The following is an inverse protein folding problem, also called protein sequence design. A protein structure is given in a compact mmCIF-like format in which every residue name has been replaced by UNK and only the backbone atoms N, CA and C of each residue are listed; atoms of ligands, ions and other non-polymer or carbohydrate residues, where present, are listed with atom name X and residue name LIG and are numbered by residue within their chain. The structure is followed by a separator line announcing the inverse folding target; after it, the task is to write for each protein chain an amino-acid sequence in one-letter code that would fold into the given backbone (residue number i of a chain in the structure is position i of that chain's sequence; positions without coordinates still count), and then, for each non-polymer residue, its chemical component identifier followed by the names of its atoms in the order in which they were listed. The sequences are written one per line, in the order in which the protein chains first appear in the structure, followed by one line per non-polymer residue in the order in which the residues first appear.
data_IF_612207634456
#
_entry.id   IF_612207634456
#
_cell.length_a   1.000
_cell.length_b   1.000
_cell.length_c   1.000
_cell.angle_alpha   90.00
_cell.angle_beta   90.00
_cell.angle_gamma   90.00
#
_symmetry.space_group_name_H-M   'P 1'
#
loop_
_entity.id
_entity.type
_entity.pdbx_description
1 polymer ?
#
# COMPACT_ATOMS: atom_id res chain seq x y z
N UNK A 1 19.40 23.30 -4.16
CA UNK A 1 19.12 21.72 -4.21
C UNK A 1 18.91 21.67 -3.05
N UNK A 2 17.94 21.27 -1.72
CA UNK A 2 18.56 20.48 -0.31
C UNK A 2 17.44 19.87 -0.01
N UNK A 3 16.23 19.38 -0.43
CA UNK A 3 15.40 18.49 0.65
C UNK A 3 15.73 16.93 0.12
N UNK A 4 15.08 16.96 -1.12
CA UNK A 4 15.65 15.10 -1.46
C UNK A 4 17.06 14.67 -1.47
N UNK A 5 18.17 15.08 -1.67
CA UNK A 5 19.48 14.85 -1.63
C UNK A 5 19.51 15.12 0.16
N UNK A 6 18.97 15.60 0.63
CA UNK A 6 19.01 15.69 2.14
C UNK A 6 18.16 14.44 2.98
N UNK A 7 17.64 14.20 2.18
CA UNK A 7 15.85 12.63 2.74
C UNK A 7 17.08 11.59 1.89
N UNK A 8 17.52 11.59 0.95
CA UNK A 8 18.09 10.63 0.28
C UNK A 8 19.73 9.99 1.43
N UNK A 9 20.81 11.47 1.84
CA UNK A 9 21.88 11.24 2.54
C UNK A 9 21.11 10.77 3.85
N UNK A 10 20.04 11.02 4.31
CA UNK A 10 19.77 10.62 5.53
C UNK A 10 18.91 9.02 6.04
N UNK A 11 18.50 8.44 4.73
CA UNK A 11 18.12 7.58 4.54
C UNK A 11 19.25 6.33 3.49
N UNK A 12 20.41 6.65 3.29
CA UNK A 12 21.42 6.24 2.73
C UNK A 12 21.54 4.63 2.26
N UNK A 13 21.32 4.22 3.36
CA UNK A 13 21.45 2.66 3.74
C UNK A 13 20.31 2.10 3.35
N UNK A 14 19.06 2.23 3.68
CA UNK A 14 17.87 1.73 3.04
C UNK A 14 17.90 2.05 1.35
N UNK A 15 18.27 3.31 0.62
CA UNK A 15 19.09 3.33 -0.48
C UNK A 15 19.48 2.55 -1.13
N UNK A 16 20.44 2.58 -0.66
CA UNK A 16 21.60 1.41 -1.19
C UNK A 16 21.34 -0.15 -0.69
N UNK A 17 20.07 -0.58 0.13
CA UNK A 17 19.62 -1.58 0.31
C UNK A 17 18.67 -2.37 -1.07
N UNK A 18 17.59 -1.01 -1.21
CA UNK A 18 16.54 -1.45 -2.19
C UNK A 18 17.63 -1.62 -3.43
N UNK A 19 18.67 -1.35 -3.84
CA UNK A 19 19.38 -1.13 -5.05
C UNK A 19 19.96 -2.88 -4.91
N UNK A 20 20.85 -3.36 -3.85
CA UNK A 20 21.43 -4.33 -3.35
C UNK A 20 20.28 -5.66 -3.30
N UNK A 21 19.54 -5.27 -3.09
CA UNK A 21 18.52 -7.02 -2.62
C UNK A 21 17.33 -6.99 -3.62
N UNK A 22 16.92 -8.25 -3.95
CA UNK A 22 16.72 -8.79 -4.99
C UNK A 22 14.99 -8.52 -4.33
N UNK A 23 14.35 -7.57 -3.47
CA UNK A 23 13.34 -7.69 -3.10
C UNK A 23 12.56 -6.66 -3.88
N UNK A 24 11.83 -6.36 -4.13
CA UNK A 24 10.47 -5.86 -5.20
C UNK A 24 9.31 -4.93 -3.99
N UNK A 25 9.01 -3.61 -4.42
CA UNK A 25 8.21 -2.94 -3.60
C UNK A 25 6.94 -3.31 -4.76
N UNK A 26 6.83 -4.37 -5.44
CA UNK A 26 5.96 -3.82 -6.26
C UNK A 26 4.62 -4.32 -6.07
N UNK A 27 4.58 -4.99 -5.45
CA UNK A 27 2.94 -6.07 -4.31
C UNK A 27 2.70 -5.02 -3.34
N UNK A 28 3.55 -4.32 -2.30
CA UNK A 28 3.00 -3.02 -1.84
C UNK A 28 2.76 -2.06 -2.59
N UNK A 29 3.13 -1.71 -3.18
CA UNK A 29 2.74 -0.31 -4.48
C UNK A 29 1.55 -0.96 -4.99
N UNK A 30 1.36 -2.10 -5.44
CA UNK A 30 0.02 -2.84 -6.27
C UNK A 30 -0.93 -2.42 -5.04
N UNK A 31 -0.85 -3.15 -3.62
CA UNK A 31 -1.89 -2.70 -2.99
C UNK A 31 -2.56 -1.88 -2.62
N UNK A 32 -0.97 -0.85 -2.37
CA UNK A 32 -1.55 0.70 -2.15
C UNK A 32 -2.62 1.35 -3.20
N UNK A 33 -2.19 1.28 -4.51
CA UNK A 33 -2.53 1.54 -5.65
C UNK A 33 -3.91 0.94 -5.82
N UNK A 34 -4.37 0.03 -5.36
CA UNK A 34 -5.82 -1.03 -5.34
C UNK A 34 -6.77 -0.05 -4.54
N UNK A 35 -6.08 0.06 -3.25
CA UNK A 35 -6.71 0.98 -2.11
C UNK A 35 -7.15 2.56 -3.08
N UNK A 36 -6.23 3.39 -3.17
CA UNK A 36 -6.18 4.69 -4.03
C UNK A 36 -7.58 4.55 -4.84
N UNK A 37 -7.56 3.45 -5.55
CA UNK A 37 -8.76 3.32 -6.57
C UNK A 37 -9.83 2.97 -5.77
N UNK A 38 -10.50 2.10 -4.91
CA UNK A 38 -11.73 2.14 -4.12
C UNK A 38 -11.67 3.53 -3.55
N UNK A 39 -10.76 3.98 -2.85
CA UNK A 39 -11.52 5.52 -2.48
C UNK A 39 -12.08 6.33 -3.66
N UNK A 40 -11.45 6.43 -5.01
CA UNK A 40 -11.61 7.42 -5.85
C UNK A 40 -13.06 6.44 -6.47
N UNK A 41 -13.58 5.38 -6.63
CA UNK A 41 -14.58 4.67 -7.12
C UNK A 41 -15.67 5.16 -6.21
N UNK A 42 -15.61 5.36 -4.74
CA UNK A 42 -16.30 5.65 -4.26
C UNK A 42 -16.33 7.10 -3.50
N UNK A 43 -15.45 8.05 -4.33
CA UNK A 43 -15.50 9.51 -4.08
C UNK A 43 -15.25 9.74 -2.37
N UNK A 44 -14.57 9.19 -2.25
CA UNK A 44 -13.99 8.47 -0.86
C UNK A 44 -14.98 8.67 0.67
N UNK A 45 -14.48 7.70 1.69
CA UNK A 45 -15.29 7.38 2.91
C UNK A 45 -15.10 8.38 4.14
N UNK A 46 -16.49 8.33 4.67
CA UNK A 46 -16.50 9.34 5.63
C UNK A 46 -16.01 8.42 6.56
N UNK A 47 -16.15 7.02 6.74
CA UNK A 47 -15.87 6.17 8.06
C UNK A 47 -14.61 5.28 7.51
N UNK A 48 -13.68 5.29 8.42
CA UNK A 48 -12.46 4.57 7.94
C UNK A 48 -12.84 3.01 7.89
N UNK A 49 -13.36 2.53 9.13
CA UNK A 49 -14.59 1.28 9.13
C UNK A 49 -15.14 0.65 7.94
N UNK A 50 -15.58 1.52 7.15
CA UNK A 50 -16.57 1.44 5.85
C UNK A 50 -15.41 1.18 5.06
N UNK A 51 -14.34 1.81 4.67
CA UNK A 51 -13.19 1.93 3.89
C UNK A 51 -12.53 0.56 4.18
N UNK A 52 -12.10 0.26 5.34
CA UNK A 52 -11.56 -1.00 5.65
C UNK A 52 -12.21 -2.56 5.31
N UNK A 53 -13.58 -2.30 5.57
CA UNK A 53 -14.78 -3.31 5.24
C UNK A 53 -14.77 -3.59 3.51
N UNK A 54 -14.61 -2.51 2.75
CA UNK A 54 -14.42 -2.48 1.32
C UNK A 54 -13.05 -3.25 1.03
N UNK A 55 -11.90 -2.66 1.49
CA UNK A 55 -10.76 -3.64 1.16
C UNK A 55 -10.96 -4.56 1.24
N UNK A 56 -11.22 -5.28 2.14
CA UNK A 56 -11.35 -6.76 2.92
C UNK A 56 -12.21 -7.38 2.00
N UNK A 57 -13.30 -7.12 1.39
CA UNK A 57 -13.89 -7.75 0.30
C UNK A 57 -13.21 -7.77 -1.24
N UNK A 58 -12.90 -6.97 -1.57
CA UNK A 58 -11.92 -6.75 -2.84
C UNK A 58 -10.68 -7.83 -2.69
N UNK A 59 -9.92 -7.98 -1.52
CA UNK A 59 -9.67 -9.26 -1.32
C UNK A 59 -9.98 -10.50 -1.15
N UNK A 60 -11.10 -10.77 -1.38
CA UNK A 60 -12.22 -11.48 -1.21
C UNK A 60 -11.82 -12.70 0.39
N UNK A 61 -11.13 -11.76 1.60
CA UNK A 61 -10.67 -11.99 2.28
C UNK A 61 -11.85 -12.83 3.37
N UNK A 62 -13.30 -12.53 3.08
CA UNK A 62 -13.99 -12.98 4.04
C UNK A 62 -14.77 -14.18 3.30
N UNK A 63 -13.91 -15.02 2.67
CA UNK A 63 -14.74 -16.18 1.81
C UNK A 63 -14.55 -17.18 2.36
N UNK A 64 -13.01 -17.16 3.61
CA UNK A 64 -12.58 -18.69 4.43
C UNK A 64 -13.22 -19.33 5.37
N UNK A 65 -14.16 -18.71 5.71
CA UNK A 65 -15.41 -18.25 7.55
C UNK A 65 -16.57 -18.85 7.37
N UNK A 66 -16.90 -19.19 5.62
CA UNK A 66 -18.48 -20.09 5.67
C UNK A 66 -18.60 -21.45 5.03
N UNK A 67 -17.33 -22.09 5.00
CA UNK A 67 -16.90 -23.65 4.22
C UNK A 67 -15.95 -24.88 5.36
N UNK A 68 -16.18 -24.17 6.42
CA UNK A 68 -15.40 -25.24 7.58
C UNK A 68 -16.15 -25.47 8.69
#
# INVERSE_FOLDING_TARGET
MHKTLLTFKHNLTTVLNGAALPYSNGCLEGFNRKIKQIERTAFGYSSFTNLLTRIRLEENLYKENILT
#
